data_IF_305598058209
#
_entry.id   IF_305598058209
#
_cell.length_a   1.000
_cell.length_b   1.000
_cell.length_c   1.000
_cell.angle_alpha   90.00
_cell.angle_beta   90.00
_cell.angle_gamma   90.00
#
_symmetry.space_group_name_H-M   'P 1'
#
loop_
_entity.id
_entity.type
_entity.pdbx_description
1 polymer ?
#
# COMPACT_ATOMS: atom_id res chain seq x y z
N UNK A 1 14.05 -8.36 6.72
CA UNK A 1 12.31 -8.31 6.78
C UNK A 1 11.20 -6.87 5.67
N UNK A 2 12.29 -7.08 4.23
CA UNK A 2 11.96 -6.46 3.26
C UNK A 2 10.44 -7.57 2.26
N UNK A 3 9.43 -7.33 2.16
CA UNK A 3 8.62 -8.12 1.49
C UNK A 3 7.77 -7.31 0.14
N UNK A 4 7.71 -7.52 -0.45
CA UNK A 4 7.31 -6.51 -2.21
C UNK A 4 5.98 -6.24 -1.76
N UNK A 5 5.01 -7.10 -1.07
CA UNK A 5 3.65 -6.20 -0.70
C UNK A 5 3.71 -5.58 0.43
N UNK A 6 4.67 -5.04 1.21
CA UNK A 6 4.71 -4.26 1.79
C UNK A 6 5.20 -2.92 1.85
N UNK A 7 4.69 -1.82 1.90
CA UNK A 7 5.50 -0.48 2.00
C UNK A 7 6.95 -0.57 2.59
N UNK A 8 7.95 0.24 2.01
CA UNK A 8 9.05 -0.06 2.12
C UNK A 8 9.34 1.13 3.41
N UNK A 9 9.72 1.12 4.75
CA UNK A 9 10.24 1.72 5.67
C UNK A 9 11.60 2.58 5.59
N UNK A 10 11.43 3.71 5.29
CA UNK A 10 12.63 4.46 5.09
C UNK A 10 13.14 5.34 6.46
N UNK A 11 12.87 5.55 7.27
CA UNK A 11 13.08 6.07 8.87
C UNK A 11 12.19 6.65 9.84
N UNK A 12 12.51 7.01 10.83
CA UNK A 12 11.40 7.25 11.79
C UNK A 12 12.05 8.64 11.83
N UNK A 13 11.52 10.21 12.67
CA UNK A 13 11.42 10.52 13.44
C UNK A 13 11.42 10.52 15.38
N UNK A 14 12.25 10.41 15.98
CA UNK A 14 12.06 9.76 17.23
C UNK A 14 12.32 10.91 18.43
N UNK A 15 12.11 12.09 18.07
CA UNK A 15 12.63 13.18 18.64
C UNK A 15 11.35 13.46 19.57
N UNK A 16 11.33 13.80 20.98
CA UNK A 16 10.09 14.00 21.75
C UNK A 16 9.41 15.23 21.25
N UNK A 17 7.98 15.50 21.02
CA UNK A 17 6.87 16.45 20.78
C UNK A 17 6.99 16.27 18.89
N UNK A 18 7.69 15.51 18.38
CA UNK A 18 8.02 14.72 16.64
C UNK A 18 8.02 13.64 16.31
N UNK A 19 7.34 12.44 17.05
CA UNK A 19 7.55 11.43 16.59
C UNK A 19 6.91 10.90 14.95
N UNK A 20 7.68 10.96 14.49
CA UNK A 20 6.96 10.21 12.63
C UNK A 20 7.77 9.38 12.27
N UNK A 21 6.75 8.59 11.27
CA UNK A 21 6.99 7.69 10.48
C UNK A 21 6.80 7.93 8.84
N UNK A 22 8.50 7.59 8.65
CA UNK A 22 8.87 7.80 6.83
C UNK A 22 8.11 6.26 5.94
N UNK A 23 7.53 6.14 5.40
CA UNK A 23 7.13 5.43 4.22
C UNK A 23 7.43 5.77 2.54
N UNK A 24 7.74 4.74 1.89
CA UNK A 24 7.34 4.95 0.54
C UNK A 24 6.08 5.66 0.29
N UNK A 25 6.16 6.45 -1.15
CA UNK A 25 4.34 6.98 -0.97
C UNK A 25 4.03 5.80 -1.89
N UNK A 26 2.80 5.25 -1.69
CA UNK A 26 1.93 4.82 -2.70
C UNK A 26 1.22 5.96 -3.44
N UNK A 27 1.18 6.21 -4.66
CA UNK A 27 1.00 7.07 -5.71
C UNK A 27 -0.81 6.90 -6.13
N UNK A 28 -0.98 5.13 -5.86
CA UNK A 28 -2.57 4.75 -6.04
C UNK A 28 -3.65 5.30 -5.16
N UNK A 29 -3.11 5.39 -4.26
CA UNK A 29 -3.60 5.71 -2.93
C UNK A 29 -3.93 4.29 -1.82
N UNK A 30 -5.10 3.63 -1.18
CA UNK A 30 -5.46 3.03 -0.64
C UNK A 30 -6.03 1.88 -1.44
N UNK A 31 -6.42 0.55 -0.94
CA UNK A 31 -6.85 -0.28 -1.99
C UNK A 31 -8.47 0.20 -2.04
N UNK A 32 -9.08 1.11 -0.84
CA UNK A 32 -10.40 1.22 -1.35
C UNK A 32 -10.74 2.46 -2.33
N UNK A 33 -9.59 3.07 -2.55
CA UNK A 33 -9.77 4.20 -3.16
C UNK A 33 -9.38 3.37 -5.02
N UNK A 34 -9.13 2.69 -4.94
CA UNK A 34 -8.69 1.51 -6.53
C UNK A 34 -9.73 0.89 -6.73
N UNK A 35 -10.74 0.23 -5.28
CA UNK A 35 -12.15 -0.48 -5.63
C UNK A 35 -13.05 0.09 -5.94
N UNK A 36 -13.32 1.14 -5.08
CA UNK A 36 -14.38 2.42 -5.28
C UNK A 36 -14.18 2.98 -6.67
N UNK A 37 -13.26 2.92 -7.46
CA UNK A 37 -12.96 4.13 -8.65
C UNK A 37 -13.60 3.06 -10.06
N UNK A 38 -14.78 4.11 -10.16
CA UNK A 38 -15.66 3.53 -11.42
C UNK A 38 -15.02 3.71 -12.60
N UNK A 39 -13.60 4.50 -13.31
CA UNK A 39 -13.01 4.17 -13.97
C UNK A 39 -12.00 3.22 -14.04
N UNK A 40 -11.91 2.33 -13.39
CA UNK A 40 -10.66 1.24 -13.37
C UNK A 40 -11.75 -0.15 -13.45
N UNK A 41 -11.38 -0.39 -14.45
CA UNK A 41 -11.88 -1.95 -15.00
C UNK A 41 -11.32 -2.97 -14.10
N UNK A 42 -12.12 -3.50 -12.77
CA UNK A 42 -10.84 -4.68 -12.25
C UNK A 42 -12.15 -5.90 -12.39
N UNK A 43 -11.18 -6.20 -13.75
CA UNK A 43 -11.51 -7.85 -13.68
C UNK A 43 -11.17 -8.87 -12.85
N UNK A 44 -11.67 -9.85 -13.19
CA UNK A 44 -11.43 -11.51 -12.08
C UNK A 44 -10.19 -11.49 -12.09
N UNK A 45 -9.44 -11.37 -13.12
CA UNK A 45 -7.82 -12.26 -13.03
C UNK A 45 -7.01 -10.91 -12.30
N UNK A 46 -7.51 -9.83 -12.14
CA UNK A 46 -6.70 -8.67 -11.63
C UNK A 46 -7.31 -8.91 -9.91
N UNK A 47 -8.50 -8.87 -9.44
CA UNK A 47 -9.04 -9.14 -8.53
C UNK A 47 -8.04 -10.52 -7.54
N UNK A 48 -7.82 -11.65 -8.38
CA UNK A 48 -7.35 -12.77 -8.11
C UNK A 48 -5.91 -12.29 -7.69
N UNK A 49 -5.13 -11.54 -8.68
CA UNK A 49 -3.85 -11.00 -8.22
C UNK A 49 -3.90 -10.45 -7.09
N UNK A 50 -4.37 -8.87 -6.32
CA UNK A 50 -4.50 -8.31 -5.69
C UNK A 50 -5.06 -8.99 -4.23
N UNK A 51 -5.73 -10.13 -4.59
CA UNK A 51 -6.01 -11.48 -3.37
C UNK A 51 -4.80 -12.05 -3.05
N UNK A 52 -4.03 -12.64 -3.74
CA UNK A 52 -2.60 -13.34 -3.96
C UNK A 52 -2.11 -12.67 -3.42
N UNK A 53 -1.13 -11.21 -3.76
CA UNK A 53 -0.77 -10.59 -3.29
C UNK A 53 -0.58 -10.10 -1.69
N UNK A 54 -1.88 -10.33 -0.94
CA UNK A 54 -2.53 -9.67 0.07
C UNK A 54 -2.31 -10.79 0.84
N UNK A 55 -2.50 -11.99 0.45
CA UNK A 55 -2.44 -13.33 1.22
C UNK A 55 -0.72 -13.91 1.54
N UNK A 56 0.15 -12.99 1.06
CA UNK A 56 1.39 -13.61 0.85
C UNK A 56 2.14 -12.76 1.66
#
# INVERSE_FOLDING_TARGET
MHHENLTGFLGACVDPGHLCLLYEYCKKGSLQDVLLNDSIKLDWTFKVSLLKDVAK
#
